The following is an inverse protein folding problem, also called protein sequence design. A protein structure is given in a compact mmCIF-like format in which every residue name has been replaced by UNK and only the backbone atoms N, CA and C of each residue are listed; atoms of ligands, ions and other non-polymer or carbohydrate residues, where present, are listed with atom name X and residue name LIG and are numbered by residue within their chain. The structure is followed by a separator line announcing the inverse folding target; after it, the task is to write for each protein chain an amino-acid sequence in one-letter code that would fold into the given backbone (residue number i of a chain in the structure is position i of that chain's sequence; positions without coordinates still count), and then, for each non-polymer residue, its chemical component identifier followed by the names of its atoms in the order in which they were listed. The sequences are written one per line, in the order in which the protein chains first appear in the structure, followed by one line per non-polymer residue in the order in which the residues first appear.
data_IF_607740128103
#
_entry.id   IF_607740128103
#
_cell.length_a   1.000
_cell.length_b   1.000
_cell.length_c   1.000
_cell.angle_alpha   90.00
_cell.angle_beta   90.00
_cell.angle_gamma   90.00
#
_symmetry.space_group_name_H-M   'P 1'
#
loop_
_entity.id
_entity.type
_entity.pdbx_description
1 polymer ?
#
# COMPACT_ATOMS: atom_id res chain seq x y z
N UNK A 1 1.55 24.41 -35.21
CA UNK A 1 2.30 23.45 -34.09
C UNK A 1 1.58 23.13 -32.62
N UNK A 2 1.01 22.33 -32.42
CA UNK A 2 -0.23 21.52 -31.76
C UNK A 2 0.58 21.95 -29.84
N UNK A 3 -0.27 22.65 -29.59
CA UNK A 3 -0.47 22.49 -27.50
C UNK A 3 -0.33 21.21 -26.94
N UNK A 4 0.65 19.88 -26.96
CA UNK A 4 0.01 19.08 -26.28
C UNK A 4 -0.66 19.28 -24.98
N UNK A 5 -1.70 19.60 -24.72
CA UNK A 5 -2.57 19.68 -23.32
C UNK A 5 -2.16 18.50 -22.84
N UNK A 6 -1.28 18.62 -21.18
CA UNK A 6 -1.20 17.44 -20.64
C UNK A 6 -1.86 17.80 -19.02
N UNK A 7 -3.31 17.24 -19.13
CA UNK A 7 -4.05 17.11 -18.57
C UNK A 7 -3.13 16.57 -17.23
N UNK A 8 -3.16 16.94 -16.08
CA UNK A 8 -2.88 16.65 -14.71
C UNK A 8 -3.80 15.99 -14.12
N UNK A 9 -3.72 14.42 -14.41
CA UNK A 9 -5.00 13.98 -13.78
C UNK A 9 -4.08 12.94 -11.94
N UNK A 10 -4.86 13.69 -11.49
CA UNK A 10 -4.90 13.40 -9.99
C UNK A 10 -3.43 13.09 -9.23
N UNK A 11 -3.03 13.97 -8.35
CA UNK A 11 -1.85 14.13 -7.29
C UNK A 11 -2.67 13.53 -6.25
N UNK A 12 -2.79 12.63 -5.57
CA UNK A 12 -3.74 12.59 -4.42
C UNK A 12 -2.69 13.13 -3.45
N UNK A 13 -3.02 14.22 -3.31
CA UNK A 13 -2.17 15.07 -1.56
C UNK A 13 -3.28 14.70 -1.11
N UNK A 14 -2.88 13.64 -0.25
CA UNK A 14 -3.71 13.23 1.03
C UNK A 14 -4.34 14.24 2.00
N UNK A 15 -6.05 14.01 1.18
CA UNK A 15 -6.86 15.29 1.55
C UNK A 15 -7.17 14.96 3.40
N UNK A 16 -6.39 16.41 3.69
CA UNK A 16 -6.71 16.20 5.25
C UNK A 16 -5.55 15.84 6.44
N UNK A 17 -5.11 16.93 6.90
CA UNK A 17 -3.87 16.74 7.43
C UNK A 17 -2.49 16.05 7.58
N UNK A 18 -1.66 16.71 7.42
CA UNK A 18 -0.17 17.01 7.85
C UNK A 18 -0.11 15.78 8.21
N UNK A 19 0.59 14.88 7.52
CA UNK A 19 2.01 14.04 7.70
C UNK A 19 2.36 14.57 7.84
N UNK A 20 3.80 14.77 8.97
CA UNK A 20 4.53 15.47 9.39
C UNK A 20 5.92 14.62 8.53
N UNK A 21 5.93 15.16 7.67
CA UNK A 21 7.12 14.51 6.89
C UNK A 21 8.72 15.30 7.40
N UNK A 22 9.30 13.94 8.23
CA UNK A 22 10.35 14.59 8.75
C UNK A 22 11.64 14.94 7.35
N UNK A 23 11.91 15.85 7.47
CA UNK A 23 13.07 16.35 6.34
C UNK A 23 12.48 16.63 5.16
N UNK A 24 11.42 17.69 5.01
CA UNK A 24 11.05 18.48 3.77
C UNK A 24 11.47 17.72 2.43
N UNK A 25 10.67 16.41 2.25
CA UNK A 25 10.63 15.50 1.44
C UNK A 25 9.23 15.68 0.91
N UNK A 26 8.62 15.26 -0.02
CA UNK A 26 7.27 14.75 -0.35
C UNK A 26 6.99 13.88 -1.27
N UNK A 27 6.61 12.90 -0.73
CA UNK A 27 6.18 11.03 -0.93
C UNK A 27 4.35 11.31 -2.05
N UNK A 28 4.63 11.74 -3.28
CA UNK A 28 3.78 11.62 -3.89
C UNK A 28 3.57 10.21 -4.65
N UNK A 29 2.17 9.89 -5.40
CA UNK A 29 1.90 8.66 -6.08
C UNK A 29 1.24 8.79 -7.09
N UNK A 30 2.13 8.57 -8.43
CA UNK A 30 2.18 8.76 -9.92
C UNK A 30 1.20 7.79 -10.39
N UNK A 31 0.07 7.96 -11.41
CA UNK A 31 -0.55 7.15 -11.85
C UNK A 31 -0.83 7.35 -13.92
N UNK A 32 0.44 6.79 -14.38
CA UNK A 32 0.43 7.05 -15.88
C UNK A 32 -0.08 6.07 -16.30
N UNK A 33 0.75 4.58 -16.68
CA UNK A 33 0.86 3.25 -16.90
C UNK A 33 0.71 2.10 -16.05
N UNK A 34 0.67 2.62 -14.88
CA UNK A 34 1.05 1.51 -13.67
C UNK A 34 1.16 2.83 -12.33
N UNK A 35 0.91 1.98 -10.89
CA UNK A 35 1.48 2.83 -9.49
C UNK A 35 3.17 3.46 -9.62
N UNK A 36 2.95 4.42 -10.04
CA UNK A 36 4.93 4.91 -9.30
C UNK A 36 4.52 5.11 -8.13
N UNK A 37 5.69 5.25 -6.94
CA UNK A 37 5.94 5.73 -6.14
C UNK A 37 7.08 6.68 -6.18
N UNK A 38 7.27 8.17 -6.04
CA UNK A 38 8.11 9.09 -6.35
C UNK A 38 7.98 10.16 -5.14
N UNK A 39 9.32 10.54 -4.04
CA UNK A 39 9.63 10.93 -3.61
C UNK A 39 10.25 12.39 -4.18
N UNK A 40 10.16 13.65 -3.74
CA UNK A 40 10.88 14.84 -4.43
C UNK A 40 11.14 15.72 -3.07
N UNK A 41 12.63 15.69 -3.01
CA UNK A 41 13.08 16.90 -1.60
C UNK A 41 12.80 18.35 -2.04
N UNK A 42 11.59 18.87 -1.27
CA UNK A 42 10.91 19.99 -1.10
C UNK A 42 11.98 21.29 -1.11
N UNK A 43 13.22 21.07 -0.66
CA UNK A 43 14.30 22.13 -0.45
C UNK A 43 15.15 22.27 -1.89
N UNK A 44 14.90 21.24 -2.82
CA UNK A 44 15.73 21.48 -4.00
C UNK A 44 14.99 21.26 -5.07
N UNK A 45 13.74 20.30 -5.02
CA UNK A 45 12.83 20.18 -5.90
C UNK A 45 13.07 19.48 -6.51
N UNK A 46 13.96 18.30 -6.33
CA UNK A 46 14.50 17.24 -7.52
C UNK A 46 14.24 15.81 -6.33
N UNK A 47 14.12 14.73 -7.26
CA UNK A 47 13.98 13.52 -7.10
C UNK A 47 15.14 12.63 -6.11
N UNK A 48 14.76 12.34 -4.86
CA UNK A 48 15.42 11.78 -3.99
C UNK A 48 16.17 10.47 -4.71
N UNK A 49 17.00 10.06 -3.92
CA UNK A 49 17.84 8.61 -4.52
C UNK A 49 17.17 7.84 -4.29
N UNK A 50 15.76 7.84 -3.37
CA UNK A 50 14.93 6.76 -3.42
C UNK A 50 14.21 6.71 -4.61
N UNK A 51 13.64 7.31 -4.83
CA UNK A 51 13.24 7.51 -6.16
C UNK A 51 13.68 7.24 -7.41
N UNK A 52 14.93 7.89 -7.76
CA UNK A 52 15.36 7.28 -8.84
C UNK A 52 15.99 5.71 -9.03
N UNK A 53 16.32 5.22 -7.77
CA UNK A 53 16.46 3.61 -7.75
C UNK A 53 15.43 2.62 -8.09
N UNK A 54 13.84 3.50 -7.48
CA UNK A 54 13.07 2.84 -7.33
C UNK A 54 12.32 2.85 -8.85
N UNK A 55 12.45 3.81 -9.60
CA UNK A 55 12.29 3.78 -11.35
C UNK A 55 12.92 3.27 -11.95
N UNK A 56 14.00 2.64 -11.53
CA UNK A 56 15.40 1.25 -12.39
C UNK A 56 14.64 0.42 -12.42
N UNK A 57 14.64 -0.17 -10.35
CA UNK A 57 14.15 -1.54 -9.83
C UNK A 57 12.59 -1.36 -9.43
N UNK A 58 11.76 -1.07 -10.33
CA UNK A 58 10.42 -1.08 -9.81
C UNK A 58 10.22 -2.63 -10.05
N UNK A 59 9.40 -3.37 -8.71
CA UNK A 59 9.24 -4.80 -8.99
C UNK A 59 7.57 -4.85 -9.86
N UNK A 60 7.99 -6.24 -10.58
CA UNK A 60 7.04 -6.22 -11.59
C UNK A 60 5.81 -6.30 -10.90
N UNK A 61 5.32 -7.19 -9.84
CA UNK A 61 3.93 -7.43 -9.00
C UNK A 61 3.42 -6.05 -8.81
N UNK A 62 4.15 -4.81 -8.46
CA UNK A 62 3.97 -3.76 -7.97
C UNK A 62 3.22 -2.93 -9.16
N UNK A 63 4.03 -3.21 -10.12
CA UNK A 63 3.43 -2.16 -11.91
C UNK A 63 1.74 -3.05 -12.16
N UNK A 64 2.19 -4.34 -11.66
CA UNK A 64 0.36 -4.82 -12.21
C UNK A 64 -0.76 -5.31 -11.22
N UNK A 65 -0.53 -3.76 -10.01
CA UNK A 65 -1.70 -4.25 -9.51
C UNK A 65 -3.13 -3.33 -10.44
N UNK A 66 -4.10 -3.91 -9.83
CA UNK A 66 -5.58 -3.61 -10.77
C UNK A 66 -5.97 -2.32 -9.69
N UNK A 67 -5.86 -1.89 -8.31
CA UNK A 67 -6.43 -1.53 -7.38
C UNK A 67 -5.75 -0.19 -6.63
N UNK A 68 -6.30 0.95 -7.15
CA UNK A 68 -5.41 2.46 -6.73
C UNK A 68 -4.86 2.36 -4.95
N UNK A 69 -4.03 2.93 -4.70
CA UNK A 69 -3.75 3.41 -3.63
C UNK A 69 -4.45 4.41 -2.74
N UNK A 70 -5.24 4.04 -1.60
CA UNK A 70 -6.30 4.52 -0.86
C UNK A 70 -5.53 5.94 -0.04
N UNK A 71 -4.51 4.92 0.54
CA UNK A 71 -3.86 6.18 1.77
C UNK A 71 -2.63 6.04 1.62
N UNK A 72 -1.83 6.79 2.23
CA UNK A 72 0.00 6.72 2.15
C UNK A 72 -0.03 6.88 3.72
N UNK A 73 0.91 6.61 4.57
CA UNK A 73 1.36 6.75 6.04
C UNK A 73 2.59 6.57 6.14
N UNK A 74 3.44 6.77 7.08
CA UNK A 74 4.96 6.74 7.65
C UNK A 74 4.65 6.25 9.14
N UNK A 75 6.02 5.42 9.27
CA UNK A 75 6.16 4.55 10.29
C UNK A 75 6.65 5.55 11.37
N UNK A 76 5.77 6.54 12.50
CA UNK A 76 6.29 7.11 13.52
C UNK A 76 7.49 7.04 14.20
N UNK A 77 7.87 5.96 14.33
CA UNK A 77 9.54 5.85 14.69
C UNK A 77 10.67 5.64 13.48
N UNK A 78 10.34 5.37 12.69
CA UNK A 78 11.15 5.32 11.44
C UNK A 78 10.84 5.92 9.86
N UNK A 79 10.97 7.10 9.62
CA UNK A 79 11.11 8.03 8.69
C UNK A 79 11.77 7.21 7.18
N UNK A 80 12.02 5.98 7.44
CA UNK A 80 12.30 5.68 6.18
C UNK A 80 11.43 4.59 5.78
N UNK A 81 10.45 4.42 6.60
CA UNK A 81 9.43 3.20 6.68
C UNK A 81 7.61 3.95 6.26
N UNK A 82 7.75 3.64 4.51
CA UNK A 82 6.52 4.15 4.35
C UNK A 82 5.72 2.81 3.71
N UNK A 83 4.22 3.48 4.08
CA UNK A 83 3.15 2.30 4.58
C UNK A 83 2.06 2.60 3.98
N UNK A 84 1.69 1.94 2.72
CA UNK A 84 0.46 2.39 1.46
C UNK A 84 -0.19 1.31 1.87
N UNK A 85 -1.79 1.27 1.49
CA UNK A 85 -2.71 0.46 1.31
C UNK A 85 -4.02 1.14 0.25
N UNK A 86 -4.36 -0.44 -0.24
CA UNK A 86 -5.38 -0.17 -0.67
C UNK A 86 -7.11 -1.16 -0.29
N UNK A 87 -7.54 -1.43 -0.87
CA UNK A 87 -8.78 -2.26 -0.09
C UNK A 87 -8.83 -3.61 0.57
N UNK A 88 -7.33 -4.17 0.07
CA UNK A 88 -6.88 -5.50 0.40
C UNK A 88 -5.92 -5.56 1.00
N UNK A 89 -4.56 -5.38 0.40
CA UNK A 89 -3.62 -5.36 1.07
C UNK A 89 -2.62 -3.68 1.27
N UNK A 90 -1.89 -4.31 2.46
CA UNK A 90 -1.06 -3.38 2.82
C UNK A 90 0.06 -3.21 2.28
N UNK A 91 1.01 -2.54 1.84
CA UNK A 91 2.40 -2.38 1.05
C UNK A 91 3.35 -1.60 2.62
N UNK A 92 4.41 -1.97 2.85
CA UNK A 92 5.37 -1.38 3.47
C UNK A 92 6.39 -1.50 2.69
N UNK A 93 6.87 -0.11 2.57
CA UNK A 93 8.20 0.19 1.79
C UNK A 93 9.74 0.60 2.94
N UNK A 94 10.56 -0.32 2.99
CA UNK A 94 11.98 0.10 4.04
C UNK A 94 12.93 0.87 3.02
N UNK A 95 12.94 2.28 2.98
CA UNK A 95 13.94 2.80 2.39
C UNK A 95 15.77 2.23 2.64
N UNK A 96 15.99 2.00 3.33
CA UNK A 96 17.21 1.72 3.90
C UNK A 96 17.41 0.20 3.31
N UNK A 97 16.82 -0.72 3.05
CA UNK A 97 16.77 -1.86 2.25
C UNK A 97 17.06 -2.08 1.07
N UNK A 98 17.42 -3.29 0.29
CA UNK A 98 17.44 -3.19 -1.35
C UNK A 98 16.06 -3.36 -1.68
N UNK A 99 16.35 -3.05 -2.52
CA UNK A 99 15.10 -3.28 -3.92
C UNK A 99 15.07 -4.38 -3.98
N UNK A 100 14.16 -5.42 -4.23
CA UNK A 100 13.86 -6.62 -4.61
C UNK A 100 14.38 -6.65 -5.98
N UNK A 101 15.37 -7.49 -7.36
CA UNK A 101 15.48 -7.43 -8.48
C UNK A 101 13.87 -7.46 -9.19
N UNK A 102 13.85 -6.76 -10.26
CA UNK A 102 12.70 -6.73 -10.84
C UNK A 102 11.40 -8.49 -11.00
N UNK A 103 12.37 -9.09 -11.25
CA UNK A 103 11.89 -10.41 -11.55
C UNK A 103 11.62 -10.80 -10.42
N UNK A 104 11.69 -10.74 -9.22
CA UNK A 104 11.74 -11.35 -7.94
C UNK A 104 10.52 -11.43 -7.09
N UNK A 105 9.79 -12.21 -6.49
CA UNK A 105 8.31 -12.11 -5.97
C UNK A 105 8.24 -11.48 -4.62
N UNK A 106 7.66 -10.51 -4.64
CA UNK A 106 7.54 -9.43 -3.37
C UNK A 106 7.21 -10.73 -2.21
N UNK A 107 8.24 -10.56 -1.18
CA UNK A 107 7.73 -11.86 -0.29
C UNK A 107 6.44 -11.43 0.84
N UNK A 108 5.19 -12.20 0.85
CA UNK A 108 4.14 -11.73 2.17
C UNK A 108 4.73 -12.18 2.95
N UNK A 109 4.39 -11.65 4.25
CA UNK A 109 4.35 -11.68 5.73
C UNK A 109 3.11 -11.93 5.96
N UNK A 110 3.49 -13.31 6.47
CA UNK A 110 1.68 -14.85 6.46
C UNK A 110 2.08 -14.34 8.07
N UNK A 111 1.01 -13.25 8.60
CA UNK A 111 0.88 -13.24 9.96
C UNK A 111 0.30 -14.57 10.68
N UNK A 112 1.08 -15.37 11.57
CA UNK A 112 0.74 -16.18 12.44
C UNK A 112 -0.14 -16.61 13.18
N UNK A 113 -1.45 -16.21 13.16
CA UNK A 113 -2.86 -15.77 14.23
C UNK A 113 -3.97 -16.64 13.50
N UNK A 114 -4.89 -17.96 14.06
CA UNK A 114 -6.01 -18.33 13.67
C UNK A 114 -6.40 -18.69 12.67
N UNK A 115 -5.88 -19.88 12.25
CA UNK A 115 -7.28 -20.96 11.57
C UNK A 115 -7.08 -22.16 12.64
N UNK A 116 -8.34 -22.75 13.85
CA UNK A 116 -8.57 -23.55 13.59
C UNK A 116 -8.54 -24.99 13.03
N UNK A 117 -7.92 -26.37 12.84
CA UNK A 117 -6.83 -26.78 11.61
C UNK A 117 -5.98 -27.97 11.58
N UNK A 118 -6.32 -28.83 12.22
CA UNK A 118 -4.89 -29.51 12.29
C UNK A 118 -5.14 -30.50 10.53
N UNK A 119 -3.03 -29.99 10.50
CA UNK A 119 -2.89 -31.13 9.93
C UNK A 119 -1.03 -30.61 9.32
N UNK A 120 -0.12 -31.70 10.28
CA UNK A 120 0.67 -32.00 10.11
C UNK A 120 1.86 -31.44 9.22
N UNK A 121 3.06 -30.91 9.63
CA UNK A 121 4.76 -30.99 9.45
C UNK A 121 5.34 -30.00 8.60
N UNK A 122 6.33 -30.21 9.05
CA UNK A 122 7.91 -29.85 8.66
C UNK A 122 7.84 -27.87 8.24
N UNK A 123 8.22 -27.40 8.90
CA UNK A 123 9.46 -26.70 8.97
C UNK A 123 9.44 -25.20 10.08
N UNK A 124 11.12 -25.97 10.89
CA UNK A 124 11.05 -24.82 12.14
C UNK A 124 11.05 -23.29 11.79
N UNK A 125 10.52 -22.48 12.75
CA UNK A 125 10.39 -20.87 12.71
C UNK A 125 11.53 -20.69 12.87
N UNK A 126 12.26 -20.02 11.84
CA UNK A 126 13.07 -18.56 12.68
C UNK A 126 12.03 -17.19 13.04
N UNK A 127 11.79 -17.52 14.39
CA UNK A 127 11.43 -16.09 14.87
C UNK A 127 12.58 -15.29 14.66
N UNK A 128 12.28 -14.13 13.99
CA UNK A 128 13.48 -13.36 13.05
C UNK A 128 14.19 -13.22 12.58
N UNK A 129 13.37 -13.10 11.10
CA UNK A 129 13.99 -12.48 10.03
C UNK A 129 13.64 -11.12 9.47
N UNK A 130 14.03 -10.36 10.11
CA UNK A 130 13.92 -8.65 9.23
C UNK A 130 14.20 -9.24 7.62
N UNK A 131 12.80 -8.40 7.18
CA UNK A 131 12.69 -9.13 5.66
C UNK A 131 13.85 -8.74 4.95
N UNK A 132 14.30 -9.05 3.92
CA UNK A 132 15.59 -9.03 3.40
C UNK A 132 15.13 -8.01 1.90
N UNK A 133 14.22 -7.77 1.93
CA UNK A 133 13.90 -6.41 0.62
C UNK A 133 13.04 -5.44 1.24
N UNK A 134 13.06 -4.17 0.31
CA UNK A 134 12.57 -3.04 0.61
C UNK A 134 11.06 -3.16 0.91
N UNK A 135 10.72 -4.01 -0.22
CA UNK A 135 9.16 -4.29 -0.60
C UNK A 135 8.27 -5.10 0.58
N UNK A 136 7.57 -5.18 1.08
CA UNK A 136 6.26 -6.37 1.76
C UNK A 136 4.92 -6.31 1.36
N UNK A 137 4.41 -7.25 1.17
CA UNK A 137 2.82 -6.83 1.30
C UNK A 137 2.17 -7.99 2.43
N UNK A 138 1.03 -7.40 2.97
CA UNK A 138 0.49 -7.74 3.93
C UNK A 138 -0.76 -8.07 3.02
N UNK A 139 -1.26 -9.32 2.62
CA UNK A 139 -2.61 -9.51 1.93
C UNK A 139 -3.84 -10.41 2.87
N UNK A 140 -3.86 -10.05 4.16
CA UNK A 140 -4.73 -10.78 4.80
C UNK A 140 -6.35 -9.61 4.99
N UNK A 141 -6.26 -9.23 4.63
CA UNK A 141 -7.72 -7.94 5.04
C UNK A 141 -8.54 -8.34 3.64
N UNK A 142 -9.83 -8.26 3.70
CA UNK A 142 -10.77 -8.40 2.60
C UNK A 142 -11.42 -7.28 2.11
N UNK A 143 -11.39 -6.27 3.46
CA UNK A 143 -12.66 -5.31 2.74
C UNK A 143 -11.57 -3.91 3.76
N UNK A 144 -10.52 -3.45 3.65
CA UNK A 144 -9.76 -2.44 4.60
C UNK A 144 -10.13 -1.21 4.26
N UNK A 145 -10.65 -0.52 4.69
CA UNK A 145 -11.52 0.58 4.78
C UNK A 145 -10.68 1.80 4.91
N UNK A 146 -9.69 1.89 6.24
CA UNK A 146 -8.77 2.61 6.93
C UNK A 146 -7.51 1.96 7.27
N UNK A 147 -6.13 2.94 7.32
CA UNK A 147 -5.51 2.40 7.92
C UNK A 147 -4.54 3.77 8.75
N UNK A 148 -4.01 3.78 9.77
CA UNK A 148 -4.06 4.99 10.54
C UNK A 148 -2.93 4.37 11.60
N UNK A 149 -2.04 5.37 12.31
CA UNK A 149 -1.61 5.78 13.85
C UNK A 149 -2.35 6.30 14.45
N UNK A 150 -2.62 5.37 15.80
CA UNK A 150 -3.00 6.31 16.60
C UNK A 150 -2.17 7.20 17.39
N UNK A 151 -2.33 7.52 18.21
CA UNK A 151 -1.38 8.16 19.15
C UNK A 151 -0.26 7.14 20.34
N UNK A 152 1.23 6.85 19.79
CA UNK A 152 2.05 5.99 20.30
C UNK A 152 2.37 5.16 19.10
N UNK A 153 2.73 4.04 19.37
CA UNK A 153 2.94 2.92 18.54
C UNK A 153 2.30 1.89 18.30
N UNK A 154 0.64 2.16 18.03
CA UNK A 154 0.12 1.73 17.84
C UNK A 154 -0.64 1.72 16.18
N UNK A 155 -0.99 0.89 15.32
CA UNK A 155 -1.46 1.21 13.70
C UNK A 155 -2.53 -0.14 13.95
N UNK A 156 -4.11 1.23 13.35
CA UNK A 156 -5.13 0.60 13.51
C UNK A 156 -5.70 0.56 11.82
N UNK A 157 -6.03 -0.90 11.46
CA UNK A 157 -6.79 -1.11 10.13
C UNK A 157 -8.00 -1.47 10.52
N UNK A 158 -9.03 -0.75 9.99
CA UNK A 158 -10.36 -0.65 9.90
C UNK A 158 -10.84 -1.97 8.87
N UNK A 159 -12.12 -2.72 9.14
CA UNK A 159 -12.49 -3.72 8.25
C UNK A 159 -13.50 -3.60 8.18
N UNK A 160 -14.25 -3.53 7.08
CA UNK A 160 -15.90 -3.15 6.88
C UNK A 160 -16.46 -4.47 5.72
N UNK A 161 -17.36 -5.36 6.88
CA UNK A 161 -17.92 -6.23 5.79
C UNK A 161 -19.03 -5.91 4.76
N UNK A 162 -18.95 -5.90 3.71
CA UNK A 162 -20.16 -5.01 2.67
C UNK A 162 -21.92 -5.55 2.87
N UNK A 163 -21.67 -7.17 3.73
CA UNK A 163 -23.35 -7.44 3.95
C UNK A 163 -23.78 -6.77 5.22
N UNK A 164 -23.04 -6.73 5.91
CA UNK A 164 -23.11 -5.92 6.89
C UNK A 164 -23.57 -4.19 6.83
N UNK A 165 -23.10 -3.65 5.63
CA UNK A 165 -23.34 -2.36 5.42
C UNK A 165 -24.32 -2.65 4.64
N UNK A 166 -24.53 -3.58 3.41
CA UNK A 166 -25.90 -4.09 2.77
C UNK A 166 -27.23 -4.01 3.72
N UNK A 167 -27.18 -4.47 5.17
CA UNK A 167 -28.06 -5.11 5.59
C UNK A 167 -28.65 -3.52 6.36
N UNK A 168 -27.66 -2.37 6.23
CA UNK A 168 -28.33 -0.95 6.86
C UNK A 168 -28.51 0.26 5.50
N UNK A 169 -28.71 -0.58 4.32
CA UNK A 169 -29.10 0.41 3.47
C UNK A 169 -30.44 0.08 3.01
N UNK A 170 -31.18 1.16 2.36
CA UNK A 170 -32.69 0.85 2.28
C UNK A 170 -32.99 -0.18 1.37
N UNK A 171 -33.92 -1.35 1.47
CA UNK A 171 -34.51 -2.38 0.43
C UNK A 171 -34.83 -2.08 -0.72
N UNK A 172 -33.48 -3.07 -1.71
CA UNK A 172 -32.60 -2.79 -2.99
C UNK A 172 -34.35 -3.58 -3.85
N UNK A 173 -34.43 -2.93 -4.96
CA UNK A 173 -34.71 -3.70 -5.83
C UNK A 173 -34.30 -5.15 -6.51
N UNK A 174 -35.34 -5.79 -5.99
CA UNK A 174 -35.08 -6.88 -6.77
C UNK A 174 -35.73 -7.56 -8.12
N UNK A 175 -34.41 -7.92 -9.12
CA UNK A 175 -34.51 -8.45 -10.28
C UNK A 175 -34.24 -10.02 -10.60
N UNK A 176 -35.54 -10.64 -10.74
CA UNK A 176 -35.11 -11.83 -11.22
C UNK A 176 -33.86 -12.06 -12.48
N UNK A 177 -33.09 -12.46 -12.41
CA UNK A 177 -32.21 -12.65 -13.35
C UNK A 177 -32.33 -13.53 -14.48
N UNK A 178 -33.43 -14.57 -13.99
CA UNK A 178 -33.56 -15.97 -14.65
C UNK A 178 -34.94 -16.80 -14.75
N UNK A 179 -35.46 -16.69 -15.65
CA UNK A 179 -36.89 -17.28 -16.17
C UNK A 179 -37.93 -16.12 -16.07
N UNK A 180 -38.75 -16.42 -17.22
CA UNK A 180 -40.35 -15.40 -16.62
C UNK A 180 -40.98 -16.39 -15.32
#
# INVERSE_FOLDING_TARGET
MALSSTSFYGISVAGHLTTRIPDAALVGLVYRQGLDVVEVNLKTGKFSNFSKMLSDQMPTQWSSRCFPVNNVTFDPRNDNIIILHDDTTICVIDKDKDLPLAESKIPRLESSGMSDGVDSSNQGYPRTSSPQHAFHFIKKYKHLVHLEWLVGDELVAVEVSPSSLAEKLPPSLKQKKYGM
#
